data_IF_695521883607
#
_entry.id   IF_695521883607
#
_cell.length_a   1.000
_cell.length_b   1.000
_cell.length_c   1.000
_cell.angle_alpha   90.00
_cell.angle_beta   90.00
_cell.angle_gamma   90.00
#
_symmetry.space_group_name_H-M   'P 1'
#
loop_
_entity.id
_entity.type
_entity.pdbx_description
1 polymer ?
#
# COMPACT_ATOMS: atom_id res chain seq x y z
N UNK A 1 8.51 -21.09 11.46
CA UNK A 1 9.28 -19.41 10.55
C UNK A 1 7.95 -18.94 9.71
N UNK A 2 7.35 -17.80 9.70
CA UNK A 2 6.60 -17.38 8.59
C UNK A 2 7.15 -16.08 7.68
N UNK A 3 6.75 -16.34 6.28
CA UNK A 3 7.19 -15.54 5.04
C UNK A 3 5.93 -15.14 4.50
N UNK A 4 5.69 -13.50 4.87
CA UNK A 4 4.51 -13.19 4.28
C UNK A 4 5.29 -11.96 2.93
N UNK A 5 5.04 -12.37 1.78
CA UNK A 5 5.34 -11.21 0.90
C UNK A 5 3.80 -10.44 0.36
N UNK A 6 4.11 -9.14 0.28
CA UNK A 6 3.20 -8.06 -0.07
C UNK A 6 2.88 -8.06 -1.59
N UNK A 7 2.78 -7.81 -2.63
CA UNK A 7 2.83 -7.48 -3.76
C UNK A 7 1.80 -6.02 -4.38
N UNK A 8 2.51 -5.03 -4.87
CA UNK A 8 1.54 -3.89 -4.54
C UNK A 8 1.45 -3.67 -6.18
N UNK A 9 0.07 -3.91 -6.69
CA UNK A 9 -0.36 -3.46 -7.81
C UNK A 9 0.39 -2.12 -8.60
N UNK A 10 -0.55 -0.97 -8.32
CA UNK A 10 0.38 0.11 -8.48
C UNK A 10 1.84 0.32 -8.79
N UNK A 11 2.66 -0.35 -8.35
CA UNK A 11 4.21 0.33 -8.83
C UNK A 11 4.70 -1.58 -8.71
N UNK A 12 4.43 -2.51 -8.31
CA UNK A 12 4.97 -4.02 -9.27
C UNK A 12 5.76 -4.57 -8.10
N UNK A 13 5.97 -3.78 -7.05
CA UNK A 13 6.89 -3.80 -6.18
C UNK A 13 6.41 -4.76 -5.12
N UNK A 14 7.17 -5.46 -4.42
CA UNK A 14 7.37 -6.37 -3.04
C UNK A 14 7.94 -6.34 -1.88
N UNK A 15 7.14 -6.42 -1.05
CA UNK A 15 8.05 -6.13 0.53
C UNK A 15 7.67 -7.72 0.90
N UNK A 16 8.53 -8.17 1.94
CA UNK A 16 8.77 -9.76 2.20
C UNK A 16 9.29 -9.11 3.67
N UNK A 17 8.33 -9.69 4.36
CA UNK A 17 8.57 -9.97 6.36
C UNK A 17 8.68 -11.36 6.45
N UNK A 18 9.26 -11.66 7.55
CA UNK A 18 9.55 -12.85 8.25
C UNK A 18 9.01 -12.66 9.89
N UNK A 19 8.39 -13.42 10.16
CA UNK A 19 7.66 -13.49 10.93
C UNK A 19 7.83 -14.94 11.81
N UNK A 20 8.12 -15.16 13.08
CA UNK A 20 7.72 -16.12 13.52
C UNK A 20 7.02 -16.93 13.47
N UNK A 21 6.59 -18.01 13.76
CA UNK A 21 5.63 -18.48 13.17
C UNK A 21 4.70 -18.45 14.83
N UNK A 22 3.41 -18.12 14.22
CA UNK A 22 1.98 -17.92 15.78
C UNK A 22 1.90 -19.60 16.29
N UNK A 23 2.03 -19.45 17.62
CA UNK A 23 2.11 -20.72 18.69
C UNK A 23 0.85 -21.43 17.96
N UNK A 24 -0.27 -21.20 17.58
CA UNK A 24 -1.28 -21.57 17.59
C UNK A 24 -1.25 -22.25 16.15
N UNK A 25 -0.28 -21.99 15.33
CA UNK A 25 -0.35 -22.59 13.90
C UNK A 25 1.44 -23.63 13.98
N UNK A 26 1.91 -23.73 14.65
CA UNK A 26 3.23 -24.37 15.20
C UNK A 26 2.55 -25.85 14.96
N UNK A 27 2.78 -26.71 14.14
CA UNK A 27 2.01 -28.43 13.96
C UNK A 27 0.95 -28.54 13.15
N UNK A 28 0.32 -27.35 12.90
CA UNK A 28 -0.80 -27.12 12.43
C UNK A 28 -0.92 -27.94 11.13
N UNK A 29 -2.49 -27.98 10.39
CA UNK A 29 -2.29 -28.35 9.13
C UNK A 29 -2.05 -27.16 8.35
N UNK A 30 -2.33 -27.87 6.90
CA UNK A 30 -2.44 -26.89 5.74
C UNK A 30 -3.78 -26.11 5.56
N UNK A 31 -5.00 -26.72 5.73
CA UNK A 31 -6.29 -26.39 5.95
C UNK A 31 -6.55 -25.24 7.32
N UNK A 32 -6.35 -26.12 8.37
CA UNK A 32 -5.74 -24.57 9.82
C UNK A 32 -5.20 -23.26 9.54
N UNK A 33 -3.93 -23.45 8.23
CA UNK A 33 -3.28 -22.32 8.33
C UNK A 33 -4.01 -21.22 7.27
N UNK A 34 -4.58 -21.83 6.20
CA UNK A 34 -5.68 -21.36 5.22
C UNK A 34 -7.03 -20.32 5.83
N UNK A 35 -7.20 -21.33 6.86
CA UNK A 35 -8.48 -20.98 7.99
C UNK A 35 -7.95 -19.52 8.85
N UNK A 36 -6.75 -19.30 8.85
CA UNK A 36 -6.23 -18.25 9.89
C UNK A 36 -5.91 -17.39 8.78
N UNK A 37 -5.27 -17.35 7.87
CA UNK A 37 -5.44 -16.30 7.02
C UNK A 37 -5.89 -15.98 5.78
N UNK A 38 -7.34 -15.26 5.69
CA UNK A 38 -7.97 -14.82 4.99
C UNK A 38 -7.27 -14.01 4.35
N UNK A 39 -7.49 -13.87 2.60
CA UNK A 39 -6.66 -13.44 1.31
C UNK A 39 -4.82 -13.19 1.10
N UNK A 40 -4.25 -14.74 1.81
CA UNK A 40 -3.44 -14.95 1.56
C UNK A 40 -3.52 -16.54 0.89
N UNK A 41 -2.69 -16.42 -0.34
CA UNK A 41 -2.18 -17.44 -1.14
C UNK A 41 -0.87 -18.33 -0.28
N UNK A 42 -1.15 -19.14 0.14
CA UNK A 42 0.00 -20.34 0.40
C UNK A 42 0.81 -20.48 -0.88
N UNK A 43 1.97 -20.37 -1.07
CA UNK A 43 3.50 -20.86 -1.42
C UNK A 43 3.78 -21.41 -1.64
N UNK A 44 4.30 -22.38 -0.13
CA UNK A 44 4.50 -23.37 0.44
C UNK A 44 4.65 -23.24 1.90
N UNK A 45 4.60 -24.58 2.66
CA UNK A 45 3.79 -25.18 3.56
C UNK A 45 4.72 -26.57 4.28
N UNK A 46 5.14 -26.48 5.62
CA UNK A 46 5.52 -27.57 6.60
C UNK A 46 5.36 -27.05 7.68
N UNK A 47 5.62 -28.46 8.66
CA UNK A 47 5.50 -28.32 10.15
C UNK A 47 5.92 -26.89 10.60
N UNK A 48 6.99 -26.54 9.98
CA UNK A 48 8.35 -25.37 10.39
C UNK A 48 7.89 -23.90 9.60
N UNK A 49 7.61 -24.27 8.35
CA UNK A 49 7.91 -23.01 7.78
C UNK A 49 6.75 -22.71 6.78
N UNK A 50 6.23 -21.83 6.51
CA UNK A 50 5.10 -21.58 5.75
C UNK A 50 5.91 -19.77 5.04
N UNK A 51 5.27 -20.17 3.92
CA UNK A 51 5.69 -18.85 2.69
C UNK A 51 4.10 -18.67 2.30
N UNK A 52 3.51 -17.85 2.21
CA UNK A 52 1.99 -16.94 1.52
C UNK A 52 2.38 -15.66 1.01
N UNK A 53 2.11 -15.39 -0.12
CA UNK A 53 2.01 -13.87 -0.85
C UNK A 53 0.32 -13.50 -0.96
N UNK A 54 0.33 -12.25 -0.98
CA UNK A 54 -1.06 -11.50 -1.56
C UNK A 54 -0.83 -10.34 -1.95
N UNK A 55 -2.04 -10.14 -3.20
CA UNK A 55 -1.45 -8.58 -3.89
C UNK A 55 -2.43 -7.32 -3.05
N UNK A 56 -1.79 -6.48 -3.03
CA UNK A 56 -2.15 -5.18 -2.15
C UNK A 56 -2.74 -4.22 -3.26
N UNK A 57 -3.78 -3.49 -3.79
CA UNK A 57 -4.24 -2.53 -4.43
C UNK A 57 -3.92 -0.97 -3.82
N UNK A 58 -3.14 -0.81 -3.28
CA UNK A 58 -2.54 0.38 -2.77
C UNK A 58 -0.63 0.27 -2.98
N UNK A 59 -0.21 1.67 -2.79
CA UNK A 59 1.56 1.83 -3.42
C UNK A 59 1.94 1.10 -1.96
N UNK A 60 3.75 0.38 -2.33
CA UNK A 60 4.33 -0.16 -1.42
C UNK A 60 5.05 1.21 -0.54
N UNK A 61 5.34 0.48 0.84
CA UNK A 61 5.63 1.78 1.70
C UNK A 61 6.80 2.91 1.27
N UNK A 62 7.65 2.46 -0.21
CA UNK A 62 8.28 3.69 -0.66
C UNK A 62 7.70 4.92 -1.18
N UNK A 63 6.68 4.51 -1.81
CA UNK A 63 5.97 5.63 -2.03
C UNK A 63 5.33 6.81 -1.37
N UNK A 64 5.07 7.93 -1.60
CA UNK A 64 3.98 8.81 -0.89
C UNK A 64 3.19 8.68 -1.81
N UNK A 65 1.79 9.15 -1.73
CA UNK A 65 0.53 8.69 -2.11
C UNK A 65 0.01 9.89 -2.29
N UNK A 66 -0.53 10.69 -3.57
CA UNK A 66 -1.29 11.77 -3.26
C UNK A 66 -2.65 12.09 -3.69
N UNK A 67 -3.66 12.29 -2.91
CA UNK A 67 -5.00 12.15 -2.95
C UNK A 67 -5.08 12.75 -2.13
N UNK A 68 -7.11 13.30 -2.58
CA UNK A 68 -7.66 14.20 -1.38
C UNK A 68 -8.11 13.26 -0.09
N UNK A 69 -8.05 13.80 1.28
CA UNK A 69 -8.53 13.77 2.53
C UNK A 69 -10.38 13.73 2.21
N UNK A 70 -10.89 13.40 3.32
CA UNK A 70 -12.40 13.56 3.46
C UNK A 70 -12.86 14.93 2.92
N UNK A 71 -12.20 16.01 3.41
CA UNK A 71 -12.75 17.49 3.20
C UNK A 71 -12.27 18.06 1.71
N UNK A 72 -11.61 17.12 0.51
CA UNK A 72 -11.24 17.49 -0.43
C UNK A 72 -9.82 18.49 -0.79
N UNK A 73 -8.96 18.70 0.57
CA UNK A 73 -7.73 18.57 0.74
C UNK A 73 -6.74 17.87 -0.43
N UNK A 74 -5.85 17.92 -1.05
CA UNK A 74 -4.74 17.43 -1.24
C UNK A 74 -4.12 17.51 -0.81
N UNK A 75 -3.48 15.90 -0.24
CA UNK A 75 -2.88 15.37 0.89
C UNK A 75 -1.33 13.87 0.41
N UNK A 76 -0.50 14.15 0.75
CA UNK A 76 0.55 12.84 1.02
C UNK A 76 0.28 12.31 2.02
N UNK A 77 0.37 10.64 1.57
CA UNK A 77 -0.04 9.83 2.37
C UNK A 77 1.30 8.55 2.06
N UNK A 78 1.59 7.65 3.37
CA UNK A 78 2.50 6.43 2.92
C UNK A 78 1.84 5.24 3.64
N UNK A 79 2.11 4.28 2.80
CA UNK A 79 1.41 2.99 3.42
C UNK A 79 3.00 2.47 4.27
N UNK A 80 2.13 2.47 5.75
CA UNK A 80 3.01 1.91 6.96
C UNK A 80 2.97 0.49 7.41
N UNK A 81 1.65 -0.10 6.53
CA UNK A 81 1.79 -1.73 7.65
C UNK A 81 2.12 -2.47 6.42
N UNK A 82 1.96 -2.22 5.15
CA UNK A 82 1.96 -3.41 4.16
C UNK A 82 0.83 -3.33 3.55
N UNK A 83 -0.26 -2.84 4.37
CA UNK A 83 -2.17 -2.59 3.58
C UNK A 83 -2.71 -1.49 3.85
N UNK A 84 -2.19 -0.35 4.50
CA UNK A 84 -3.29 0.81 4.28
C UNK A 84 -2.29 1.93 4.76
N UNK A 85 -3.04 3.37 3.97
CA UNK A 85 -2.41 4.35 3.40
C UNK A 85 -2.60 4.93 5.41
N UNK A 86 -1.33 5.87 5.63
CA UNK A 86 -1.44 6.63 6.71
C UNK A 86 -1.29 8.35 6.22
N UNK A 87 -1.69 9.29 7.01
CA UNK A 87 -1.65 10.37 6.85
C UNK A 87 0.14 10.99 6.93
N UNK A 88 0.51 11.33 5.90
CA UNK A 88 2.46 11.69 5.84
C UNK A 88 2.33 13.45 6.21
N UNK A 89 1.60 14.66 5.34
CA UNK A 89 1.67 15.71 5.00
C UNK A 89 0.62 16.44 4.33
N UNK A 90 -0.21 17.58 4.77
CA UNK A 90 -0.98 18.31 3.93
C UNK A 90 -0.22 19.33 3.36
N UNK A 91 -0.82 19.41 1.61
CA UNK A 91 -0.09 20.54 0.62
C UNK A 91 -1.01 21.19 1.00
N UNK A 92 -0.77 22.42 0.02
CA UNK A 92 -1.41 23.79 0.09
C UNK A 92 -2.84 23.86 -0.96
N UNK A 93 -3.08 22.62 -1.46
CA UNK A 93 -3.78 22.99 -3.07
C UNK A 93 -5.41 21.93 -2.45
N UNK A 94 -6.13 22.40 -2.63
CA UNK A 94 -7.50 21.79 -2.38
C UNK A 94 -7.89 20.90 -4.24
N UNK A 95 -8.71 20.19 -4.02
CA UNK A 95 -9.00 19.40 -5.68
C UNK A 95 -9.79 20.44 -6.74
N UNK A 96 -10.17 21.32 -6.08
CA UNK A 96 -10.73 22.19 -7.11
C UNK A 96 -9.84 23.21 -7.73
N UNK A 97 -8.56 22.95 -7.26
CA UNK A 97 -7.23 23.70 -8.12
C UNK A 97 -7.01 23.22 -9.22
N UNK A 98 -7.25 21.59 -9.63
CA UNK A 98 -7.10 21.29 -10.97
C UNK A 98 -8.54 20.76 -11.78
N UNK A 99 -7.63 20.90 -12.74
CA UNK A 99 -9.02 19.92 -13.96
C UNK A 99 -9.39 18.60 -13.74
N UNK A 100 -10.77 18.52 -14.57
CA UNK A 100 -11.31 17.31 -14.27
C UNK A 100 -10.63 15.80 -14.34
N UNK A 101 -9.56 16.05 -15.15
CA UNK A 101 -9.26 14.80 -15.70
C UNK A 101 -7.95 14.56 -13.95
N UNK A 102 -7.03 15.63 -14.11
CA UNK A 102 -6.24 15.81 -12.83
C UNK A 102 -6.83 14.90 -11.46
N UNK A 103 -8.29 15.33 -11.04
CA UNK A 103 -8.85 15.39 -9.74
C UNK A 103 -9.30 13.80 -9.84
N UNK A 104 -9.56 13.16 -10.95
CA UNK A 104 -9.69 11.70 -11.54
C UNK A 104 -8.40 10.70 -11.55
N UNK A 105 -6.83 11.51 -11.73
CA UNK A 105 -5.93 10.39 -10.96
C UNK A 105 -5.70 10.95 -9.51
N UNK A 106 -5.91 12.12 -9.23
CA UNK A 106 -5.89 12.36 -7.55
C UNK A 106 -6.86 11.44 -6.85
N UNK A 107 -8.31 10.89 -7.55
CA UNK A 107 -9.23 10.46 -6.26
C UNK A 107 -8.97 8.98 -6.77
N UNK A 108 -7.85 8.61 -7.73
CA UNK A 108 -7.29 7.32 -7.65
C UNK A 108 -6.06 6.97 -6.85
N UNK A 109 -4.94 7.94 -6.51
CA UNK A 109 -4.04 7.83 -6.00
C UNK A 109 -3.11 8.08 -6.96
N UNK A 110 -2.35 9.22 -6.63
CA UNK A 110 -0.88 9.24 -7.51
C UNK A 110 0.46 8.71 -6.61
N UNK A 111 0.88 7.86 -7.28
CA UNK A 111 2.29 7.67 -6.32
C UNK A 111 3.83 8.24 -6.93
N UNK A 112 4.51 9.00 -5.95
CA UNK A 112 5.87 9.65 -6.19
C UNK A 112 7.07 8.99 -5.41
N UNK A 113 8.30 8.87 -5.82
CA UNK A 113 9.10 8.34 -4.83
C UNK A 113 9.66 9.10 -3.67
N UNK A 114 9.73 10.71 -3.58
CA UNK A 114 9.85 11.39 -2.82
C UNK A 114 9.30 12.74 -3.04
N UNK A 115 8.89 13.60 -1.91
CA UNK A 115 8.42 15.40 -2.33
C UNK A 115 8.69 15.93 -3.46
N UNK A 116 9.34 16.08 -3.42
CA UNK A 116 10.04 16.92 -4.65
C UNK A 116 9.21 16.35 -5.58
N UNK A 117 9.35 15.62 -6.09
CA UNK A 117 8.55 14.94 -7.64
C UNK A 117 6.80 15.54 -7.09
N UNK A 118 6.72 14.68 -6.08
CA UNK A 118 5.46 15.47 -5.68
C UNK A 118 4.96 17.18 -5.74
N UNK A 119 5.80 17.96 -5.31
CA UNK A 119 5.59 19.01 -5.62
C UNK A 119 5.78 19.97 -6.56
N UNK A 120 6.76 19.24 -7.42
CA UNK A 120 7.25 19.21 -9.13
C UNK A 120 5.53 19.16 -10.01
N UNK A 121 5.33 18.21 -9.70
CA UNK A 121 3.65 17.23 -10.01
C UNK A 121 2.50 18.35 -9.73
N UNK A 122 2.53 18.60 -8.79
CA UNK A 122 1.42 19.77 -8.02
C UNK A 122 1.44 21.22 -9.17
N UNK A 123 2.90 21.96 -9.24
CA UNK A 123 2.69 22.93 -9.16
C UNK A 123 2.76 22.68 -11.18
N UNK A 124 3.23 22.05 -11.71
CA UNK A 124 2.77 21.61 -13.21
C UNK A 124 1.15 21.73 -13.80
N UNK A 125 0.81 21.23 -12.26
CA UNK A 125 -0.83 21.18 -13.20
C UNK A 125 -2.30 21.92 -12.38
N UNK A 126 -1.74 22.82 -11.25
CA UNK A 126 -2.71 23.61 -10.60
C UNK A 126 -2.56 24.78 -11.43
N UNK A 127 -3.45 25.41 -11.24
CA UNK A 127 -4.73 26.40 -12.28
C UNK A 127 -4.33 26.29 -14.15
N UNK A 128 -4.33 24.89 -14.09
CA UNK A 128 -4.21 24.51 -15.73
C UNK A 128 -5.73 24.55 -15.83
#
# INVERSE_FOLDING_TARGET
>A
MLVQTFRFVPCAHQVTRRLTLPSELVGADFDSVLAHYENWQVDTFSAEYISMSRDENIYCPMHLVLMPDEAGKVCMFRNVYGDGLAFEKETDYAMDAFDEDTQAQLFSGVGFENEEDVERWLRSRAGA
#
